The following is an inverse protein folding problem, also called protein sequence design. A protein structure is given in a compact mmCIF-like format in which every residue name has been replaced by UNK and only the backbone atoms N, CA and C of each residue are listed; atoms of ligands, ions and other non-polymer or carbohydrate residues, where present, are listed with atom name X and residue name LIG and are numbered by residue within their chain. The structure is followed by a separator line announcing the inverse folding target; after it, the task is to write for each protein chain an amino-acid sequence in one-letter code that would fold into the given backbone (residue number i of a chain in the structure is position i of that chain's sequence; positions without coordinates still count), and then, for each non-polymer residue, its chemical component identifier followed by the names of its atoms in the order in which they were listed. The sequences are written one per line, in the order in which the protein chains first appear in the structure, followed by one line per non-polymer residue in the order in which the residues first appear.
data_IF_537282689747
#
_entry.id   IF_537282689747
#
_cell.length_a   1.000
_cell.length_b   1.000
_cell.length_c   1.000
_cell.angle_alpha   90.00
_cell.angle_beta   90.00
_cell.angle_gamma   90.00
#
_symmetry.space_group_name_H-M   'P 1'
#
loop_
_entity.id
_entity.type
_entity.pdbx_description
1 polymer ?
#
# COMPACT_ATOMS: atom_id res chain seq x y z
N UNK A 1 -3.57 7.47 -4.93
CA UNK A 1 -2.77 9.03 -3.96
C UNK A 1 -1.60 8.51 -3.97
N UNK A 2 -0.65 9.28 -4.71
CA UNK A 2 0.61 9.40 -5.61
C UNK A 2 1.03 10.30 -4.67
N UNK A 3 1.23 11.31 -4.01
CA UNK A 3 2.18 11.91 -2.91
C UNK A 3 2.05 11.46 -1.14
N UNK A 4 3.40 11.47 -1.05
CA UNK A 4 4.01 11.22 0.57
C UNK A 4 2.48 12.02 1.16
N UNK A 5 2.12 11.45 2.15
CA UNK A 5 1.36 12.10 3.49
C UNK A 5 2.10 13.29 3.84
N UNK A 6 1.26 14.55 3.89
CA UNK A 6 1.87 15.46 4.67
C UNK A 6 0.65 16.39 5.75
N UNK A 7 1.46 16.43 6.95
CA UNK A 7 0.33 17.16 7.99
C UNK A 7 0.30 18.77 7.49
N UNK A 8 1.32 19.12 7.44
CA UNK A 8 1.05 20.56 6.99
C UNK A 8 0.57 20.85 6.08
N UNK A 9 0.50 20.16 4.80
CA UNK A 9 -0.23 20.72 3.66
C UNK A 9 -1.84 20.47 3.63
N UNK A 10 -1.97 19.50 4.60
CA UNK A 10 -3.66 19.11 5.45
C UNK A 10 -3.62 19.99 6.15
N UNK A 11 -3.33 20.58 7.30
CA UNK A 11 -3.56 21.94 8.29
C UNK A 11 -3.76 23.24 6.98
N UNK A 12 -2.85 23.59 6.06
CA UNK A 12 -3.29 24.58 5.56
C UNK A 12 -4.45 24.50 4.50
N UNK A 13 -5.12 23.15 4.36
CA UNK A 13 -5.47 22.87 3.20
C UNK A 13 -7.39 23.10 4.05
N UNK A 14 -7.39 22.52 5.39
CA UNK A 14 -8.78 22.64 6.79
C UNK A 14 -8.80 23.78 7.20
N UNK A 15 -7.24 24.66 7.58
CA UNK A 15 -7.03 25.57 8.40
C UNK A 15 -6.99 25.03 9.98
N UNK A 16 -6.78 23.83 10.18
CA UNK A 16 -6.84 23.37 11.87
C UNK A 16 -5.03 23.13 11.82
N UNK A 17 -4.85 22.99 13.19
CA UNK A 17 -4.23 22.66 13.57
C UNK A 17 -3.59 21.15 13.50
N UNK A 18 -2.36 20.82 13.01
CA UNK A 18 -2.01 19.39 13.30
C UNK A 18 -2.60 18.46 14.53
N UNK A 19 -2.27 19.20 15.88
CA UNK A 19 -3.21 18.81 17.16
C UNK A 19 -4.25 18.32 16.97
N UNK A 20 -5.49 19.27 16.48
CA UNK A 20 -6.47 18.77 15.89
C UNK A 20 -6.87 18.21 15.07
N UNK A 21 -6.38 17.59 13.74
CA UNK A 21 -5.83 16.86 12.70
C UNK A 21 -6.23 15.65 13.67
N UNK A 22 -5.07 15.55 13.70
CA UNK A 22 -4.47 14.41 14.75
C UNK A 22 -5.55 13.72 15.90
N UNK A 23 -5.96 14.48 16.53
CA UNK A 23 -7.22 14.39 17.35
C UNK A 23 -8.67 13.43 16.35
N UNK A 24 -9.02 14.36 15.66
CA UNK A 24 -10.08 14.27 14.33
C UNK A 24 -9.50 12.68 14.26
N UNK A 25 -8.85 12.73 13.44
CA UNK A 25 -8.61 10.87 12.83
C UNK A 25 -8.75 10.19 13.84
N UNK A 26 -8.12 10.01 14.71
CA UNK A 26 -8.27 9.20 16.29
C UNK A 26 -9.40 9.12 16.43
N UNK A 27 -10.26 10.10 16.48
CA UNK A 27 -11.62 10.29 17.13
C UNK A 27 -12.57 9.01 15.81
N UNK A 28 -12.27 9.46 14.77
CA UNK A 28 -12.90 9.33 13.61
C UNK A 28 -12.87 7.75 13.04
N UNK A 29 -11.22 7.76 12.55
CA UNK A 29 -10.47 6.60 12.59
C UNK A 29 -9.77 5.45 13.33
N UNK A 30 -9.29 6.16 14.37
CA UNK A 30 -9.04 5.14 15.77
C UNK A 30 -7.50 5.38 16.05
N UNK A 31 -6.81 5.91 14.40
CA UNK A 31 -5.78 5.93 14.11
C UNK A 31 -5.42 7.23 13.92
N UNK A 32 -3.80 7.98 13.78
CA UNK A 32 -3.62 9.14 13.34
C UNK A 32 -2.95 9.37 11.76
N UNK A 33 -3.51 10.48 11.39
CA UNK A 33 -3.30 10.92 9.71
C UNK A 33 -1.93 10.53 9.50
N UNK A 34 -1.14 9.97 10.02
CA UNK A 34 0.43 9.58 9.47
C UNK A 34 0.30 7.82 9.09
N UNK A 35 -0.55 7.22 10.70
CA UNK A 35 -0.58 5.30 10.25
C UNK A 35 -1.77 5.42 9.49
N UNK A 36 -2.67 6.26 9.12
CA UNK A 36 -3.96 5.93 7.82
C UNK A 36 -2.99 6.35 6.43
N UNK A 37 -2.42 7.32 6.26
CA UNK A 37 -1.60 7.45 5.24
C UNK A 37 -0.21 6.23 4.56
N UNK A 38 0.22 6.07 5.83
CA UNK A 38 0.85 4.53 5.67
C UNK A 38 0.03 3.23 5.17
N UNK A 39 -0.72 3.47 5.56
CA UNK A 39 -1.97 2.12 5.44
C UNK A 39 -2.28 2.09 3.65
N UNK A 40 -2.70 3.14 3.77
CA UNK A 40 -2.99 3.60 2.17
C UNK A 40 -2.13 3.09 1.65
N UNK A 41 -0.85 3.86 1.49
CA UNK A 41 0.55 3.41 0.40
C UNK A 41 0.68 2.23 0.46
N UNK A 42 0.57 1.88 1.54
CA UNK A 42 0.69 0.43 1.50
C UNK A 42 -0.33 -0.51 0.50
N UNK A 43 -1.34 -0.02 0.91
CA UNK A 43 -2.74 -0.44 0.17
C UNK A 43 -2.65 -0.55 -1.70
N UNK A 44 -2.01 0.94 -2.11
CA UNK A 44 -1.92 1.50 -3.44
C UNK A 44 -0.12 0.61 -3.45
N UNK A 45 0.57 0.48 -2.97
CA UNK A 45 1.76 -0.32 -3.59
C UNK A 45 1.59 -1.96 -4.20
N UNK A 46 0.23 -2.48 -3.07
CA UNK A 46 -0.25 -3.58 -2.91
C UNK A 46 -0.81 -3.98 -4.52
N UNK A 47 -1.66 -3.09 -4.35
CA UNK A 47 -2.91 -3.28 -5.89
C UNK A 47 -1.95 -3.21 -7.12
N UNK A 48 -0.47 -2.25 -6.81
CA UNK A 48 0.50 -2.57 -8.09
C UNK A 48 1.08 -3.52 -8.18
N UNK A 49 1.63 -4.18 -7.72
CA UNK A 49 2.49 -5.40 -7.73
C UNK A 49 1.37 -6.36 -7.64
N UNK A 50 0.09 -6.68 -7.32
CA UNK A 50 -1.34 -7.34 -7.86
C UNK A 50 -1.28 -7.69 -9.50
N UNK A 51 -1.03 -6.31 -10.01
CA UNK A 51 -1.19 -6.24 -11.39
C UNK A 51 0.09 -6.61 -12.38
N UNK A 52 1.55 -6.58 -11.61
CA UNK A 52 2.40 -6.20 -11.96
C UNK A 52 2.88 -7.60 -12.65
N UNK A 53 3.46 -7.27 -13.76
CA UNK A 53 4.56 -8.41 -14.37
C UNK A 53 5.60 -8.58 -14.12
N UNK A 54 5.86 -9.58 -12.93
CA UNK A 54 7.48 -9.56 -12.52
C UNK A 54 8.61 -9.92 -13.71
N UNK A 55 8.47 -9.86 -14.85
CA UNK A 55 9.67 -9.62 -15.84
C UNK A 55 9.66 -7.86 -15.89
N UNK A 56 8.38 -7.05 -15.31
CA UNK A 56 8.93 -5.33 -16.22
C UNK A 56 9.22 -4.52 -14.77
N UNK A 57 8.51 -4.85 -13.36
CA UNK A 57 8.44 -4.27 -12.48
C UNK A 57 9.02 -4.77 -11.34
N UNK A 58 10.30 -3.86 -10.75
CA UNK A 58 10.67 -4.28 -9.61
C UNK A 58 9.67 -3.87 -8.23
N UNK A 59 9.76 -4.50 -7.25
CA UNK A 59 9.35 -4.40 -5.86
C UNK A 59 10.33 -3.30 -5.26
N UNK A 60 11.65 -2.87 -5.54
CA UNK A 60 11.92 -1.44 -5.22
C UNK A 60 11.27 -0.28 -5.56
N UNK A 61 11.05 -0.59 -7.06
CA UNK A 61 10.56 1.02 -7.80
C UNK A 61 9.33 0.92 -7.35
N UNK A 62 8.12 -0.17 -7.04
CA UNK A 62 6.75 0.32 -6.94
C UNK A 62 7.16 0.72 -5.20
N UNK A 63 7.90 0.36 -4.49
CA UNK A 63 8.07 0.83 -3.02
C UNK A 63 8.31 2.29 -3.09
N UNK A 64 9.23 3.27 -3.84
CA UNK A 64 9.78 4.18 -3.98
C UNK A 64 8.89 4.98 -4.75
N UNK A 65 8.27 4.77 -5.43
CA UNK A 65 6.89 5.16 -6.03
C UNK A 65 5.96 5.86 -5.13
N UNK A 66 5.47 4.81 -4.20
CA UNK A 66 4.54 5.07 -3.38
C UNK A 66 5.28 5.25 -1.28
N UNK A 67 6.38 6.50 -2.28
CA UNK A 67 7.02 6.87 -0.85
C UNK A 67 7.63 6.34 -0.10
N UNK A 68 7.97 5.28 0.01
CA UNK A 68 8.75 4.30 0.87
C UNK A 68 10.34 4.13 0.04
N UNK A 69 11.06 4.65 1.30
CA UNK A 69 12.77 4.46 0.47
C UNK A 69 13.77 4.21 1.47
N UNK A 70 13.10 2.61 2.22
CA UNK A 70 13.70 2.37 3.21
C UNK A 70 13.07 1.08 2.80
N UNK A 71 13.61 0.17 1.96
CA UNK A 71 12.92 -1.33 1.56
C UNK A 71 12.74 -2.30 2.75
N UNK A 72 13.73 -2.21 3.26
CA UNK A 72 13.89 -3.06 4.70
C UNK A 72 12.21 -2.93 5.90
N UNK A 73 12.25 -1.38 6.06
CA UNK A 73 11.19 -1.65 6.67
C UNK A 73 9.71 -1.24 5.68
N UNK A 74 9.66 -0.87 4.42
CA UNK A 74 8.67 -1.39 3.70
C UNK A 74 7.89 -2.66 3.55
N UNK A 75 8.91 -3.77 3.31
CA UNK A 75 8.90 -4.95 3.77
C UNK A 75 8.33 -5.37 4.79
N UNK A 76 8.85 -5.22 5.79
CA UNK A 76 8.10 -5.43 7.45
C UNK A 76 6.89 -5.06 7.47
N UNK A 77 6.44 -3.51 7.34
CA UNK A 77 5.74 -3.47 7.41
C UNK A 77 4.70 -3.94 6.37
N UNK A 78 4.39 -4.14 5.24
CA UNK A 78 4.09 -4.63 3.97
C UNK A 78 3.35 -6.46 4.60
N UNK A 79 4.71 -7.21 5.15
CA UNK A 79 4.79 -8.49 5.48
C UNK A 79 3.82 -8.25 7.02
N UNK A 80 3.20 -7.86 8.15
CA UNK A 80 3.13 -7.09 9.07
C UNK A 80 1.41 -6.73 8.62
N UNK A 81 1.31 -6.15 7.67
CA UNK A 81 -0.33 -5.76 6.77
C UNK A 81 -1.14 -7.13 6.54
N UNK A 82 0.16 -7.61 4.92
CA UNK A 82 -0.78 -8.71 4.44
C UNK A 82 -0.34 -9.97 4.70
N UNK A 83 0.59 -10.16 5.73
CA UNK A 83 0.82 -11.53 5.83
C UNK A 83 2.01 -12.26 5.14
N UNK A 84 2.60 -11.86 3.90
CA UNK A 84 3.95 -12.02 3.07
C UNK A 84 4.38 -10.42 2.78
N UNK A 85 5.41 -11.21 2.20
CA UNK A 85 6.46 -10.16 1.32
C UNK A 85 6.12 -9.65 0.36
N UNK A 86 6.51 -8.33 -0.43
CA UNK A 86 5.92 -8.00 -1.30
C UNK A 86 6.28 -8.62 -2.66
N UNK A 87 7.21 -9.24 -2.84
CA UNK A 87 7.66 -10.46 -4.02
C UNK A 87 6.44 -11.20 -4.10
N UNK A 88 6.39 -12.18 -2.57
CA UNK A 88 5.43 -12.99 -2.88
C UNK A 88 3.91 -12.93 -3.40
N UNK A 89 3.23 -11.50 -3.19
CA UNK A 89 2.49 -11.00 -3.65
C UNK A 89 2.32 -11.24 -5.48
N UNK A 90 3.51 -11.09 -6.00
CA UNK A 90 3.60 -11.12 -7.81
C UNK A 90 3.36 -12.41 -7.74
N UNK A 91 4.63 -13.45 -6.63
CA UNK A 91 4.29 -15.31 -7.34
C UNK A 91 2.82 -15.37 -6.85
N UNK A 92 2.58 -14.72 -6.24
CA UNK A 92 1.22 -15.78 -5.60
C UNK A 92 0.15 -15.62 -6.25
N UNK A 93 -0.06 -14.19 -7.03
CA UNK A 93 -0.94 -13.65 -8.21
C UNK A 93 -0.82 -14.28 -9.21
N UNK A 94 0.51 -14.69 -9.63
CA UNK A 94 0.73 -15.61 -10.62
C UNK A 94 -0.34 -17.04 -10.80
N UNK A 95 0.34 -17.70 -9.31
CA UNK A 95 -0.07 -18.93 -8.99
C UNK A 95 -1.82 -18.91 -9.36
N UNK A 96 -1.99 -17.71 -8.39
CA UNK A 96 -3.29 -18.03 -8.79
C UNK A 96 -4.35 -17.81 -9.64
N UNK A 97 -3.60 -16.99 -10.59
CA UNK A 97 -4.12 -16.29 -11.97
C UNK A 97 -4.09 -18.03 -13.23
N UNK A 98 -3.02 -19.13 -13.01
CA UNK A 98 -3.04 -20.11 -13.25
C UNK A 98 -3.59 -21.59 -12.63
N UNK A 99 -4.01 -21.40 -11.30
CA UNK A 99 -5.32 -21.94 -11.18
C UNK A 99 -6.38 -21.56 -11.48
N UNK A 100 -6.44 -20.24 -11.38
CA UNK A 100 -8.12 -19.70 -11.83
C UNK A 100 -8.16 -20.04 -13.29
N UNK A 101 -7.43 -20.13 -14.28
CA UNK A 101 -7.19 -19.88 -15.24
C UNK A 101 -8.02 -21.67 -15.67
N UNK A 102 -6.99 -22.49 -15.23
CA UNK A 102 -7.32 -24.00 -15.61
C UNK A 102 -8.42 -24.47 -14.80
N UNK A 103 -9.07 -24.09 -13.96
CA UNK A 103 -10.47 -24.37 -13.06
C UNK A 103 -11.23 -23.83 -13.93
N UNK A 104 -11.35 -22.08 -13.95
CA UNK A 104 -12.66 -21.75 -14.50
C UNK A 104 -12.66 -21.37 -16.22
N UNK A 105 -11.72 -21.76 -17.24
CA UNK A 105 -11.75 -22.13 -18.29
C UNK A 105 -13.06 -23.21 -18.41
N UNK A 106 -13.12 -24.23 -18.34
CA UNK A 106 -13.36 -25.11 -18.80
C UNK A 106 -15.34 -24.80 -18.32
N UNK A 107 -15.53 -23.67 -17.23
CA UNK A 107 -16.38 -23.45 -17.24
C UNK A 107 -17.69 -21.81 -17.32
N UNK A 108 -16.48 -21.50 -18.09
CA UNK A 108 -16.05 -20.17 -18.95
C UNK A 108 -16.61 -20.34 -20.32
#
# INVERSE_FOLDING_TARGET
MDRPFSSRALCEATHMSERSIEMLFKEVYGISPRTWSQLARLNAARQELLRADVRIVSVTAVATRWGFYHFGRFSAAYRRLFGEVPSATILNRRRRTLVQGAVLQPLG
#
